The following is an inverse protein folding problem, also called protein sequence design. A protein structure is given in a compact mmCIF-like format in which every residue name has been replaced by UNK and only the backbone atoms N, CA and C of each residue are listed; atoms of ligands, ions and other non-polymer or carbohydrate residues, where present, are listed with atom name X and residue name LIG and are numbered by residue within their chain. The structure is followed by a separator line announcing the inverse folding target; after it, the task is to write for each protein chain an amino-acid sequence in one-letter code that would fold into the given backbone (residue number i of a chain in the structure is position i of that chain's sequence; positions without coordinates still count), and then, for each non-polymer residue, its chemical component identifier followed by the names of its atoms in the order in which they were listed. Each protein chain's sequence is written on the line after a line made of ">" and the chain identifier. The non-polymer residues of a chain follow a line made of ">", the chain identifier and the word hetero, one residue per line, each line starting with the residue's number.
data_IF_310490073303
#
_entry.id   IF_310490073303
#
_cell.length_a   1.000
_cell.length_b   1.000
_cell.length_c   1.000
_cell.angle_alpha   90.00
_cell.angle_beta   90.00
_cell.angle_gamma   90.00
#
_symmetry.space_group_name_H-M   'P 1'
#
loop_
_entity.id
_entity.type
_entity.pdbx_description
1 polymer ?
#
# COMPACT_ATOMS: atom_id res chain seq x y z
N UNK A 1 -16.53 -21.79 -5.60
CA UNK A 1 -16.46 -22.29 -4.39
C UNK A 1 -15.65 -23.62 -4.76
N UNK A 2 -14.11 -23.97 -4.43
CA UNK A 2 -14.12 -25.52 -4.26
C UNK A 2 -13.31 -25.08 -3.02
N UNK A 3 -12.70 -26.37 -2.63
CA UNK A 3 -12.53 -27.23 -1.60
C UNK A 3 -10.94 -26.60 -0.72
N UNK A 4 -10.39 -25.47 -1.47
CA UNK A 4 -8.88 -24.75 -0.43
C UNK A 4 -9.31 -23.36 -0.04
N UNK A 5 -10.34 -22.98 -0.13
CA UNK A 5 -10.69 -21.56 0.30
C UNK A 5 -10.56 -20.53 -1.19
N UNK A 6 -9.78 -21.29 -1.92
CA UNK A 6 -9.49 -20.38 -3.07
C UNK A 6 -11.10 -20.22 -3.93
N UNK A 7 -11.35 -18.67 -4.61
CA UNK A 7 -12.40 -18.62 -5.16
C UNK A 7 -11.74 -19.32 -6.82
N UNK A 8 -11.98 -20.22 -7.72
CA UNK A 8 -11.30 -20.24 -8.88
C UNK A 8 -13.02 -20.89 -9.75
N UNK A 9 -12.89 -19.72 -10.84
CA UNK A 9 -13.62 -20.24 -11.88
C UNK A 9 -13.08 -19.99 -13.36
N UNK A 10 -13.73 -21.62 -13.79
CA UNK A 10 -12.86 -21.88 -15.08
C UNK A 10 -13.63 -21.05 -15.74
N UNK A 11 -12.55 -20.88 -17.31
CA UNK A 11 -13.39 -20.13 -18.42
C UNK A 11 -13.34 -21.06 -19.38
N UNK A 12 -14.66 -21.24 -20.06
CA UNK A 12 -15.68 -22.07 -20.58
C UNK A 12 -15.24 -21.61 -21.91
N UNK A 13 -13.96 -22.12 -22.67
CA UNK A 13 -14.05 -22.13 -24.34
C UNK A 13 -14.02 -23.05 -24.94
N UNK A 14 -15.36 -24.13 -24.76
CA UNK A 14 -15.24 -25.24 -25.18
C UNK A 14 -15.34 -25.71 -26.47
N UNK A 15 -15.12 -24.74 -28.27
CA UNK A 15 -14.93 -24.89 -29.26
C UNK A 15 -13.63 -25.25 -29.34
N UNK A 16 -12.89 -23.89 -28.62
CA UNK A 16 -11.33 -23.40 -28.90
C UNK A 16 -11.21 -25.28 -27.84
N UNK A 17 -11.62 -25.25 -26.95
CA UNK A 17 -10.37 -27.04 -26.37
C UNK A 17 -11.15 -28.31 -26.87
N UNK A 18 -12.13 -28.27 -28.01
CA UNK A 18 -12.61 -29.50 -28.14
C UNK A 18 -12.36 -29.81 -29.95
N UNK A 19 -12.13 -28.87 -30.56
CA UNK A 19 -11.99 -28.57 -31.78
C UNK A 19 -10.72 -29.29 -32.44
N UNK A 20 -9.88 -29.33 -32.99
CA UNK A 20 -8.90 -29.88 -33.61
C UNK A 20 -8.53 -28.39 -34.58
N UNK A 21 -8.11 -27.61 -34.60
CA UNK A 21 -7.81 -26.31 -35.91
C UNK A 21 -7.45 -26.76 -37.12
N UNK A 22 -7.60 -28.05 -37.31
CA UNK A 22 -7.78 -27.92 -38.88
C UNK A 22 -9.22 -28.70 -39.65
N UNK A 23 -9.55 -29.16 -38.76
CA UNK A 23 -11.33 -29.75 -39.00
C UNK A 23 -11.99 -29.40 -38.14
N UNK A 24 -12.11 -27.72 -38.34
CA UNK A 24 -13.52 -26.89 -37.73
C UNK A 24 -14.71 -26.83 -38.85
N UNK A 25 -15.50 -26.75 -38.41
CA UNK A 25 -16.48 -27.38 -39.21
C UNK A 25 -16.99 -25.48 -39.93
N UNK A 26 -17.59 -25.40 -41.15
CA UNK A 26 -17.64 -23.86 -41.25
C UNK A 26 -18.63 -22.90 -40.92
N UNK A 27 -19.89 -23.81 -40.20
CA UNK A 27 -20.91 -23.20 -39.36
C UNK A 27 -20.49 -22.88 -38.30
N UNK A 28 -18.99 -23.43 -37.53
CA UNK A 28 -18.61 -23.14 -36.39
C UNK A 28 -17.53 -22.27 -36.25
N UNK A 29 -16.51 -22.22 -37.12
CA UNK A 29 -15.52 -21.17 -37.82
C UNK A 29 -15.45 -19.83 -37.07
N UNK A 30 -16.65 -19.35 -37.10
CA UNK A 30 -16.66 -17.67 -36.13
C UNK A 30 -16.39 -17.72 -35.16
N UNK A 31 -17.46 -18.55 -34.42
CA UNK A 31 -17.25 -18.90 -32.99
C UNK A 31 -16.32 -19.62 -32.63
N UNK A 32 -15.61 -20.11 -33.17
CA UNK A 32 -14.06 -20.88 -32.84
C UNK A 32 -13.03 -19.92 -32.98
N UNK A 33 -13.39 -18.98 -33.89
CA UNK A 33 -12.32 -17.93 -33.52
C UNK A 33 -12.23 -16.87 -33.35
N UNK A 34 -13.57 -16.28 -32.21
CA UNK A 34 -13.87 -15.72 -31.63
C UNK A 34 -13.13 -16.47 -30.04
N UNK A 35 -13.53 -17.36 -29.74
CA UNK A 35 -12.62 -18.31 -28.53
C UNK A 35 -11.36 -18.05 -28.96
N UNK A 36 -10.78 -18.35 -30.10
CA UNK A 36 -9.05 -18.68 -30.54
C UNK A 36 -8.79 -16.87 -29.91
N UNK A 37 -9.74 -16.15 -30.06
CA UNK A 37 -8.34 -14.47 -29.88
C UNK A 37 -8.70 -14.54 -28.26
N UNK A 38 -9.88 -14.98 -27.74
CA UNK A 38 -10.22 -14.49 -26.23
C UNK A 38 -8.74 -15.22 -25.63
N UNK A 39 -8.85 -17.09 -26.07
CA UNK A 39 -7.50 -18.02 -25.52
C UNK A 39 -6.19 -17.06 -25.79
N UNK A 40 -5.72 -16.51 -26.91
CA UNK A 40 -4.67 -15.72 -27.04
C UNK A 40 -4.49 -14.94 -26.65
N UNK A 41 -5.55 -13.91 -25.97
CA UNK A 41 -5.44 -12.39 -24.97
C UNK A 41 -4.85 -12.68 -23.57
N UNK A 42 -5.96 -14.10 -23.19
CA UNK A 42 -5.83 -14.63 -21.57
C UNK A 42 -4.22 -15.12 -21.86
N UNK A 43 -3.83 -16.07 -22.64
CA UNK A 43 -2.25 -16.36 -22.91
C UNK A 43 -1.28 -15.34 -22.67
N UNK A 44 -1.32 -14.01 -23.23
CA UNK A 44 -0.68 -13.20 -23.64
C UNK A 44 -0.91 -12.44 -22.11
N UNK A 45 -2.05 -12.54 -21.31
CA UNK A 45 -2.29 -11.88 -20.18
C UNK A 45 -1.19 -12.32 -19.46
N UNK A 46 -1.43 -13.21 -19.06
CA UNK A 46 -0.67 -14.39 -18.29
C UNK A 46 0.89 -14.40 -18.29
N UNK A 47 1.10 -14.82 -19.57
CA UNK A 47 2.19 -14.36 -19.51
C UNK A 47 3.05 -12.91 -19.42
N UNK A 48 2.50 -11.60 -19.33
CA UNK A 48 2.58 -10.36 -19.11
C UNK A 48 2.52 -10.54 -17.48
N UNK A 49 1.56 -10.88 -17.00
CA UNK A 49 1.83 -10.99 -15.47
C UNK A 49 2.72 -11.56 -14.61
N UNK A 50 3.22 -12.30 -16.02
CA UNK A 50 4.36 -13.51 -15.05
C UNK A 50 5.99 -12.89 -15.67
N UNK A 51 5.83 -11.93 -16.71
CA UNK A 51 7.50 -11.60 -16.75
C UNK A 51 7.39 -9.80 -16.02
N UNK A 52 6.23 -9.51 -15.04
CA UNK A 52 6.42 -8.13 -14.44
C UNK A 52 5.71 -8.97 -13.24
N UNK A 53 6.13 -9.67 -12.69
CA UNK A 53 5.42 -10.11 -11.36
C UNK A 53 5.87 -9.09 -10.28
N UNK A 54 7.08 -8.71 -10.54
CA UNK A 54 7.28 -7.31 -9.32
C UNK A 54 6.10 -5.68 -9.45
N UNK A 55 6.13 -5.81 -11.06
CA UNK A 55 5.61 -3.85 -11.18
C UNK A 55 4.17 -4.36 -12.12
N UNK A 56 3.45 -5.13 -11.77
CA UNK A 56 2.41 -5.66 -12.56
C UNK A 56 1.19 -6.62 -12.22
N UNK A 57 -0.14 -6.51 -11.67
CA UNK A 57 -0.56 -8.08 -11.68
C UNK A 57 -1.99 -7.66 -12.43
N UNK A 58 -2.24 -8.69 -12.55
CA UNK A 58 -3.70 -9.02 -13.01
C UNK A 58 -4.75 -9.03 -12.41
N UNK A 59 -5.75 -8.35 -12.65
CA UNK A 59 -7.20 -7.34 -11.93
C UNK A 59 -8.58 -7.82 -12.55
N UNK A 60 -9.45 -8.21 -12.13
CA UNK A 60 -10.47 -8.87 -12.59
C UNK A 60 -11.29 -6.76 -12.33
N UNK A 61 -11.26 -6.54 -13.26
CA UNK A 61 -12.42 -5.15 -13.13
C UNK A 61 -13.61 -5.09 -13.18
N UNK A 62 -14.67 -4.85 -12.35
CA UNK A 62 -16.13 -5.11 -12.63
C UNK A 62 -17.05 -3.82 -11.81
N UNK A 63 -18.07 -3.47 -12.14
CA UNK A 63 -18.80 -2.36 -11.83
C UNK A 63 -18.78 -0.97 -12.51
N UNK A 64 -18.93 -1.04 -14.21
CA UNK A 64 -18.38 -0.06 -14.94
C UNK A 64 -20.00 0.92 -14.43
N UNK A 65 -19.49 2.57 -14.83
CA UNK A 65 -20.10 3.34 -14.73
C UNK A 65 -19.61 4.52 -15.84
N UNK A 66 -20.67 4.61 -16.45
CA UNK A 66 -20.57 5.77 -17.62
C UNK A 66 -20.84 7.25 -17.65
N UNK A 67 -20.69 8.16 -17.55
CA UNK A 67 -20.92 9.55 -17.10
C UNK A 67 -20.48 10.95 -18.26
N UNK A 68 -21.13 11.64 -18.46
CA UNK A 68 -20.63 12.57 -19.55
C UNK A 68 -20.54 13.76 -18.90
N UNK A 69 -19.33 14.40 -18.92
CA UNK A 69 -19.00 16.29 -18.27
C UNK A 69 -19.02 17.31 -19.39
N UNK A 70 -19.71 18.16 -19.31
CA UNK A 70 -19.17 19.04 -20.13
C UNK A 70 -17.93 19.93 -19.98
N UNK A 71 -17.07 19.78 -20.99
CA UNK A 71 -16.10 20.01 -21.34
C UNK A 71 -16.29 22.05 -21.17
N UNK A 72 -15.28 22.41 -20.62
CA UNK A 72 -15.09 24.16 -20.49
C UNK A 72 -14.08 24.43 -21.01
N UNK A 73 -13.78 25.32 -22.14
CA UNK A 73 -13.16 25.40 -22.90
C UNK A 73 -11.64 25.88 -22.39
N UNK A 74 -11.96 26.66 -21.56
CA UNK A 74 -10.93 27.21 -21.35
C UNK A 74 -9.79 27.07 -20.05
N UNK A 75 -10.23 25.71 -19.48
CA UNK A 75 -9.15 24.64 -18.48
C UNK A 75 -8.25 23.49 -18.82
N UNK A 76 -9.44 23.15 -19.92
CA UNK A 76 -8.82 21.87 -20.61
C UNK A 76 -8.00 21.53 -21.43
N UNK A 77 -7.58 22.82 -22.03
CA UNK A 77 -6.69 23.50 -22.99
C UNK A 77 -4.82 23.11 -22.43
N UNK A 78 -4.64 23.28 -21.57
CA UNK A 78 -3.41 23.29 -20.81
C UNK A 78 -3.19 21.83 -20.48
N UNK A 79 -3.67 20.88 -20.97
CA UNK A 79 -3.31 19.37 -20.62
C UNK A 79 -2.97 18.62 -21.85
N UNK A 80 -3.67 19.44 -22.67
CA UNK A 80 -3.17 19.21 -24.41
C UNK A 80 -2.61 19.79 -25.18
N UNK A 81 -0.78 19.62 -24.89
CA UNK A 81 -0.37 20.17 -25.92
C UNK A 81 -0.05 19.39 -27.48
N UNK A 82 -1.08 19.63 -28.20
CA UNK A 82 -0.80 19.36 -29.42
C UNK A 82 -1.64 20.66 -30.34
N UNK A 83 -0.89 21.06 -31.25
CA UNK A 83 -0.43 22.92 -31.72
C UNK A 83 -2.37 22.14 -32.86
N UNK A 84 -3.49 23.19 -32.69
CA UNK A 84 -4.45 22.83 -33.62
C UNK A 84 -3.97 23.59 -34.92
N UNK A 85 -3.61 22.94 -35.67
CA UNK A 85 -3.67 23.41 -37.19
C UNK A 85 -4.80 24.53 -37.91
N UNK A 86 -4.84 25.32 -37.88
CA UNK A 86 -5.87 26.39 -38.04
C UNK A 86 -6.64 25.98 -39.97
N UNK A 87 -7.68 25.35 -39.81
CA UNK A 87 -8.54 25.53 -41.02
C UNK A 87 -9.44 26.66 -41.27
N UNK A 88 -9.46 27.64 -41.65
CA UNK A 88 -10.81 28.54 -41.61
C UNK A 88 -11.73 28.41 -42.54
N UNK A 89 -12.99 28.12 -41.93
CA UNK A 89 -14.39 27.28 -42.40
C UNK A 89 -15.16 27.92 -41.61
N UNK A 90 -16.38 28.93 -41.93
CA UNK A 90 -17.37 29.42 -41.33
C UNK A 90 -18.23 28.25 -40.39
N UNK A 91 -18.88 29.16 -39.63
CA UNK A 91 -19.22 28.85 -38.13
C UNK A 91 -20.98 28.56 -38.51
N UNK A 92 -21.05 27.37 -37.84
CA UNK A 92 -22.52 27.31 -37.52
C UNK A 92 -23.23 27.54 -36.59
N UNK A 93 -23.83 28.84 -35.95
CA UNK A 93 -24.80 28.64 -34.82
C UNK A 93 -25.69 26.80 -34.38
N UNK A 94 -25.22 26.62 -33.58
CA UNK A 94 -25.89 25.70 -32.34
C UNK A 94 -24.94 25.18 -31.37
N UNK A 95 -24.76 25.69 -30.37
CA UNK A 95 -23.14 24.97 -29.52
C UNK A 95 -24.05 24.10 -28.41
N UNK A 96 -24.19 23.18 -28.80
CA UNK A 96 -24.43 21.71 -27.48
C UNK A 96 -22.94 22.27 -27.34
N UNK A 97 -23.02 21.47 -25.82
CA UNK A 97 -22.01 21.66 -24.74
C UNK A 97 -21.56 20.48 -25.63
N UNK A 98 -19.87 20.85 -25.65
CA UNK A 98 -18.99 19.59 -25.84
C UNK A 98 -18.79 18.83 -24.48
N UNK A 99 -19.40 17.68 -24.71
CA UNK A 99 -19.31 16.90 -23.87
C UNK A 99 -18.51 15.47 -23.65
N UNK A 100 -17.37 15.58 -21.93
CA UNK A 100 -16.42 14.36 -22.34
C UNK A 100 -16.69 13.19 -21.49
N UNK A 101 -16.98 12.02 -22.49
CA UNK A 101 -17.37 10.85 -22.02
C UNK A 101 -16.59 9.74 -21.32
N UNK A 102 -16.40 9.63 -19.88
CA UNK A 102 -16.27 8.63 -19.06
C UNK A 102 -16.36 7.83 -18.85
N UNK A 103 -15.76 6.32 -18.18
CA UNK A 103 -16.23 4.75 -18.18
C UNK A 103 -14.60 4.69 -17.28
N UNK A 104 -15.44 4.23 -16.09
CA UNK A 104 -14.40 3.61 -14.70
C UNK A 104 -15.03 2.26 -14.12
N UNK A 105 -14.17 1.40 -13.83
CA UNK A 105 -14.82 0.42 -13.02
C UNK A 105 -14.81 1.11 -11.44
N UNK A 106 -15.79 0.08 -10.86
CA UNK A 106 -16.41 0.99 -9.39
C UNK A 106 -15.24 -0.23 -8.39
N UNK A 107 -15.08 -1.43 -8.84
CA UNK A 107 -14.60 -2.58 -7.96
C UNK A 107 -13.52 -3.26 -8.86
N UNK A 108 -12.26 -4.37 -8.35
CA UNK A 108 -11.45 -4.43 -8.81
C UNK A 108 -10.92 -5.70 -7.71
N UNK A 109 -10.87 -6.72 -8.18
CA UNK A 109 -10.13 -8.48 -7.52
C UNK A 109 -9.22 -9.09 -8.29
N UNK A 110 -8.09 -8.76 -7.04
CA UNK A 110 -6.66 -9.37 -8.19
C UNK A 110 -6.81 -11.14 -7.90
N UNK A 111 -6.69 -10.95 -9.34
CA UNK A 111 -6.66 -12.66 -10.15
C UNK A 111 -5.54 -13.29 -10.61
N UNK A 112 -5.42 -14.31 -10.68
CA UNK A 112 -4.15 -15.40 -11.96
C UNK A 112 -4.83 -16.25 -12.86
N UNK A 113 -4.46 -16.12 -13.70
CA UNK A 113 -4.53 -16.95 -14.85
C UNK A 113 -3.65 -18.32 -15.07
N UNK A 114 -4.52 -19.48 -14.38
CA UNK A 114 -4.06 -20.72 -14.78
C UNK A 114 -4.50 -21.37 -16.27
N UNK A 115 -3.98 -22.04 -16.48
CA UNK A 115 -3.37 -22.59 -17.62
C UNK A 115 -3.49 -24.66 -17.64
N UNK A 116 -4.48 -25.23 -17.63
CA UNK A 116 -4.52 -26.55 -17.74
C UNK A 116 -4.37 -26.85 -19.39
N UNK A 117 -3.68 -27.96 -19.97
CA UNK A 117 -3.61 -27.94 -21.46
C UNK A 117 -4.66 -26.75 -22.05
N UNK A 118 -6.22 -27.01 -22.61
CA UNK A 118 -6.79 -26.35 -23.06
C UNK A 118 -7.83 -25.43 -22.07
N UNK A 119 -7.93 -25.67 -21.30
CA UNK A 119 -8.48 -24.98 -20.28
C UNK A 119 -7.63 -24.09 -19.70
N UNK A 120 -8.40 -22.80 -19.39
CA UNK A 120 -7.78 -21.95 -18.85
C UNK A 120 -8.89 -21.32 -17.17
N UNK A 121 -8.19 -21.18 -15.92
CA UNK A 121 -8.93 -20.78 -14.75
C UNK A 121 -8.54 -19.56 -14.44
N UNK A 122 -9.56 -18.98 -13.92
CA UNK A 122 -8.95 -17.67 -13.19
C UNK A 122 -9.36 -18.44 -11.85
N UNK A 123 -8.02 -17.24 -10.83
CA UNK A 123 -8.10 -17.91 -9.77
C UNK A 123 -7.72 -16.70 -9.02
N UNK A 124 -8.81 -16.33 -7.64
CA UNK A 124 -8.78 -14.68 -7.10
C UNK A 124 -7.50 -15.04 -6.28
N UNK A 125 -6.63 -14.32 -6.26
CA UNK A 125 -5.05 -14.09 -5.06
C UNK A 125 -5.27 -13.57 -4.13
N UNK A 126 -5.92 -12.39 -4.03
CA UNK A 126 -6.78 -11.61 -3.26
C UNK A 126 -7.95 -11.72 -3.16
N UNK A 127 -8.87 -12.24 -1.89
CA UNK A 127 -10.25 -11.75 -2.24
C UNK A 127 -10.69 -10.78 -2.12
N UNK A 128 -10.10 -9.76 -1.39
CA UNK A 128 -10.10 -8.55 -0.71
C UNK A 128 -10.86 -7.62 -2.40
N UNK A 129 -11.85 -6.98 -2.57
CA UNK A 129 -12.36 -6.24 -3.45
C UNK A 129 -12.10 -4.75 -2.89
N UNK A 130 -11.12 -4.35 -3.82
CA UNK A 130 -10.82 -3.11 -4.35
C UNK A 130 -11.95 -2.01 -4.42
N UNK A 131 -12.05 -0.94 -3.74
CA UNK A 131 -12.86 -0.30 -4.57
C UNK A 131 -12.39 1.19 -4.71
N UNK A 132 -12.19 1.67 -5.69
CA UNK A 132 -11.81 2.93 -6.93
C UNK A 132 -13.12 3.64 -6.99
N UNK A 133 -12.85 4.32 -5.76
CA UNK A 133 -13.37 5.74 -5.92
C UNK A 133 -12.70 6.98 -6.37
N UNK A 134 -11.31 7.31 -6.23
CA UNK A 134 -10.05 8.24 -6.55
C UNK A 134 -10.72 8.68 -8.09
N UNK A 135 -10.75 7.90 -9.13
CA UNK A 135 -11.71 8.60 -10.36
C UNK A 135 -12.70 9.79 -9.85
N UNK A 136 -13.67 9.92 -9.21
CA UNK A 136 -14.52 10.49 -9.00
C UNK A 136 -14.36 11.64 -8.29
N UNK A 137 -13.07 11.92 -7.61
CA UNK A 137 -12.24 13.19 -7.26
C UNK A 137 -12.65 14.20 -7.82
N UNK A 138 -12.27 14.58 -8.99
CA UNK A 138 -12.35 15.45 -9.82
C UNK A 138 -14.04 15.81 -10.29
N UNK A 139 -14.93 14.65 -10.32
CA UNK A 139 -15.93 14.73 -10.77
C UNK A 139 -17.16 15.49 -9.52
N UNK A 140 -16.88 14.68 -8.16
CA UNK A 140 -17.42 15.46 -7.40
C UNK A 140 -17.22 16.25 -6.70
N UNK A 141 -17.99 16.83 -6.03
CA UNK A 141 -18.00 18.19 -4.88
C UNK A 141 -17.03 17.40 -3.54
N UNK A 142 -15.98 18.23 -2.97
CA UNK A 142 -14.81 18.07 -1.38
C UNK A 142 -15.47 17.59 -0.68
N UNK A 143 -16.95 17.89 -0.30
CA UNK A 143 -17.52 17.48 0.66
C UNK A 143 -18.18 15.99 0.29
N UNK A 144 -19.20 16.18 -0.95
CA UNK A 144 -19.82 14.98 -1.35
C UNK A 144 -18.19 13.82 -1.50
N UNK A 145 -17.69 14.15 -1.80
CA UNK A 145 -16.21 12.65 -2.06
C UNK A 145 -15.47 12.60 -0.38
N UNK A 146 -15.62 13.71 0.39
CA UNK A 146 -15.15 13.13 1.73
C UNK A 146 -16.30 12.44 2.17
N UNK A 147 -17.57 12.40 1.81
CA UNK A 147 -18.78 11.38 2.45
C UNK A 147 -18.48 10.26 1.90
N UNK A 148 -18.53 10.25 0.83
CA UNK A 148 -18.59 8.64 -0.14
C UNK A 148 -17.08 8.35 0.54
N UNK A 149 -16.05 8.71 0.95
CA UNK A 149 -15.07 8.29 1.26
C UNK A 149 -15.28 7.72 3.01
N UNK A 150 -16.00 8.24 3.69
CA UNK A 150 -15.54 8.07 5.29
C UNK A 150 -16.90 6.96 5.17
N UNK A 151 -18.42 6.86 4.26
CA UNK A 151 -19.16 5.34 3.97
C UNK A 151 -18.37 4.32 3.51
N UNK A 152 -17.25 4.47 2.63
CA UNK A 152 -16.60 3.47 2.06
C UNK A 152 -15.44 2.89 3.45
N UNK A 153 -15.08 3.84 4.20
CA UNK A 153 -14.48 3.28 5.45
C UNK A 153 -15.41 2.01 6.08
N UNK A 154 -16.48 3.09 6.88
CA UNK A 154 -17.89 2.26 7.27
C UNK A 154 -18.14 0.85 6.73
N UNK A 155 -18.18 0.77 5.42
CA UNK A 155 -18.35 -0.72 4.70
C UNK A 155 -16.84 -1.38 5.10
N UNK A 156 -16.19 -1.17 4.69
CA UNK A 156 -14.86 -1.88 5.00
C UNK A 156 -14.90 -2.41 6.52
N UNK A 157 -15.17 -1.59 7.66
CA UNK A 157 -14.67 -1.91 8.89
C UNK A 157 -15.93 -2.98 9.63
N UNK A 158 -17.12 -3.29 8.40
CA UNK A 158 -18.16 -4.14 8.71
C UNK A 158 -18.12 -5.74 8.54
N UNK A 159 -17.75 -5.39 7.17
CA UNK A 159 -17.81 -6.58 5.99
C UNK A 159 -16.53 -6.79 5.52
N UNK A 160 -15.85 -5.90 5.12
CA UNK A 160 -14.90 -6.16 4.86
C UNK A 160 -14.74 -7.45 3.26
N UNK A 161 -15.27 -5.98 2.06
CA UNK A 161 -15.43 -6.67 0.63
C UNK A 161 -14.21 -7.58 0.20
N UNK A 162 -14.96 -9.29 0.73
CA UNK A 162 -14.06 -10.33 0.67
C UNK A 162 -15.06 -11.26 -0.45
N UNK A 163 -14.40 -11.76 -0.92
CA UNK A 163 -15.05 -13.27 -2.08
C UNK A 163 -14.84 -14.22 -1.07
N UNK A 164 -15.29 -15.42 -1.24
CA UNK A 164 -16.65 -14.90 -1.60
C UNK A 164 -18.21 -13.77 -1.11
N UNK A 165 -18.53 -13.11 -1.61
CA UNK A 165 -19.83 -12.16 -1.28
C UNK A 165 -20.75 -13.12 -0.66
N UNK A 166 -21.18 -12.80 0.60
CA UNK A 166 -22.26 -14.03 0.36
C UNK A 166 -23.83 -13.24 0.82
N UNK A 167 -23.43 -11.82 1.00
CA UNK A 167 -24.40 -10.61 1.05
C UNK A 167 -24.14 -9.90 -0.03
N UNK A 168 -24.65 -10.13 -0.89
CA UNK A 168 -24.34 -8.49 -1.91
C UNK A 168 -25.25 -7.41 -2.13
N UNK A 169 -26.03 -7.36 -0.41
CA UNK A 169 -26.97 -6.08 0.12
C UNK A 169 -25.78 -4.64 0.06
N UNK A 170 -24.17 -5.53 0.75
CA UNK A 170 -23.81 -3.93 1.25
C UNK A 170 -23.03 -3.96 -0.19
N UNK A 171 -22.76 -4.32 -1.06
CA UNK A 171 -22.21 -4.16 -2.59
C UNK A 171 -22.69 -3.29 -2.98
N UNK A 172 -24.04 -3.64 -3.49
CA UNK A 172 -25.45 -2.50 -3.84
C UNK A 172 -25.60 -1.81 -3.48
N UNK A 173 -25.58 -1.51 -1.64
CA UNK A 173 -25.82 -0.70 -0.93
C UNK A 173 -24.54 0.42 -1.24
N UNK A 174 -23.48 -0.01 -1.17
CA UNK A 174 -22.38 1.37 -1.54
C UNK A 174 -22.52 1.22 -3.08
N UNK A 175 -22.99 1.03 -4.37
CA UNK A 175 -23.10 1.45 -5.81
C UNK A 175 -24.13 2.30 -5.49
N UNK A 176 -24.75 2.01 -4.97
CA UNK A 176 -26.18 2.90 -4.67
C UNK A 176 -26.15 4.38 -4.00
N UNK A 177 -24.86 4.42 -3.17
CA UNK A 177 -24.26 5.83 -2.91
C UNK A 177 -23.30 6.26 -3.72
N UNK A 178 -22.95 5.82 -4.26
CA UNK A 178 -21.63 6.31 -5.62
C UNK A 178 -23.02 7.21 -6.68
N UNK A 179 -24.03 6.16 -6.62
CA UNK A 179 -25.00 6.77 -7.77
C UNK A 179 -25.37 7.88 -7.69
N UNK A 180 -26.18 8.20 -5.97
CA UNK A 180 -26.15 9.05 -5.50
C UNK A 180 -25.96 10.30 -5.17
N UNK A 181 -24.23 10.29 -5.37
CA UNK A 181 -23.05 11.22 -4.97
C UNK A 181 -23.03 11.99 -6.32
N UNK A 182 -22.58 10.95 -7.56
CA UNK A 182 -22.63 11.07 -8.83
C UNK A 182 -24.54 11.94 -9.24
N UNK A 183 -25.70 11.60 -9.08
CA UNK A 183 -26.88 12.75 -9.20
C UNK A 183 -26.52 13.89 -8.79
N UNK A 184 -25.93 14.41 -7.62
CA UNK A 184 -25.58 15.65 -7.01
C UNK A 184 -24.39 16.08 -7.25
N UNK A 185 -23.46 15.93 -8.85
CA UNK A 185 -22.72 16.69 -9.44
C UNK A 185 -22.92 17.32 -10.64
N UNK A 186 -22.02 17.38 -11.78
CA UNK A 186 -22.49 18.10 -12.73
C UNK A 186 -22.31 16.92 -13.88
N UNK A 187 -22.36 15.39 -13.78
CA UNK A 187 -22.20 14.15 -14.33
C UNK A 187 -23.57 14.48 -15.03
N UNK A 188 -23.71 13.86 -16.47
CA UNK A 188 -24.82 13.68 -16.91
C UNK A 188 -24.39 11.88 -17.29
N UNK A 189 -25.53 10.93 -17.31
CA UNK A 189 -25.90 9.23 -17.03
C UNK A 189 -26.78 9.10 -17.14
N UNK A 190 -27.54 8.19 -18.05
CA UNK A 190 -28.78 7.51 -18.28
C UNK A 190 -29.01 6.28 -17.07
N UNK A 191 -29.87 5.41 -17.60
CA UNK A 191 -29.96 4.06 -16.74
C UNK A 191 -28.88 3.21 -17.79
N UNK A 192 -28.71 2.91 -18.39
CA UNK A 192 -27.77 1.85 -19.20
C UNK A 192 -26.09 2.54 -18.78
N UNK A 193 -25.80 3.57 -18.19
CA UNK A 193 -24.84 4.16 -17.76
C UNK A 193 -24.09 3.30 -16.11
N UNK A 194 -24.90 2.01 -15.64
CA UNK A 194 -24.21 1.76 -14.54
C UNK A 194 -24.70 -0.09 -15.07
N UNK A 195 -23.14 -0.39 -14.96
CA UNK A 195 -23.38 -1.90 -15.24
C UNK A 195 -22.55 -2.57 -14.20
N UNK A 196 -23.21 -3.50 -13.59
CA UNK A 196 -22.69 -3.98 -12.39
C UNK A 196 -22.03 -5.64 -13.10
N UNK A 197 -23.22 -6.50 -13.95
CA UNK A 197 -22.51 -7.38 -14.27
C UNK A 197 -21.14 -7.78 -15.71
N UNK A 198 -20.91 -6.06 -16.16
CA UNK A 198 -19.95 -6.10 -16.85
C UNK A 198 -18.30 -6.03 -15.84
N UNK A 199 -17.65 -7.17 -16.60
CA UNK A 199 -16.31 -7.30 -15.92
C UNK A 199 -15.63 -7.35 -17.48
N UNK A 200 -14.18 -7.05 -16.78
CA UNK A 200 -12.58 -6.63 -17.70
C UNK A 200 -11.24 -7.11 -17.08
N UNK A 201 -10.94 -8.28 -17.36
CA UNK A 201 -9.44 -8.33 -16.90
C UNK A 201 -8.51 -7.55 -17.50
N UNK A 202 -7.81 -6.94 -16.63
CA UNK A 202 -7.29 -5.88 -17.40
C UNK A 202 -5.69 -6.32 -16.32
N UNK A 203 -4.32 -5.70 -16.69
CA UNK A 203 -3.35 -6.10 -16.39
C UNK A 203 -2.88 -4.52 -15.75
N UNK A 204 -3.10 -4.37 -14.27
CA UNK A 204 -3.01 -3.20 -13.93
C UNK A 204 -1.29 -3.28 -13.23
N UNK A 205 -0.60 -1.92 -12.91
CA UNK A 205 0.39 -1.42 -11.97
C UNK A 205 -0.05 -2.44 -10.67
N UNK A 206 1.20 -3.19 -10.10
CA UNK A 206 1.04 -3.27 -8.58
C UNK A 206 0.79 -2.22 -7.73
N UNK A 207 0.14 -1.38 -7.82
CA UNK A 207 0.05 0.09 -6.82
C UNK A 207 -0.34 -0.55 -5.52
N UNK A 208 0.95 -0.72 -4.47
CA UNK A 208 0.59 0.13 -3.27
C UNK A 208 -0.03 1.32 -3.07
N UNK A 209 -1.64 1.39 -3.15
CA UNK A 209 -2.65 2.75 -3.37
C UNK A 209 -2.30 4.09 -2.42
N UNK A 210 -1.75 3.72 -1.51
CA UNK A 210 -1.21 4.29 -0.71
C UNK A 210 0.21 5.53 -0.91
N UNK A 211 0.91 4.71 -1.69
CA UNK A 211 2.30 4.64 -1.73
C UNK A 211 2.58 5.57 -3.05
N UNK A 212 1.75 5.49 -3.91
CA UNK A 212 1.90 6.17 -5.41
C UNK A 212 1.88 7.69 -5.10
N UNK A 213 0.47 7.51 -4.49
CA UNK A 213 0.11 9.34 -4.46
C UNK A 213 0.88 10.30 -3.59
N UNK A 214 1.29 9.45 -2.38
CA UNK A 214 2.09 9.54 -1.15
C UNK A 214 3.32 10.37 -2.29
N UNK A 215 4.09 9.17 -2.79
CA UNK A 215 5.11 9.60 -3.93
C UNK A 215 4.81 10.69 -4.75
N UNK A 216 3.56 10.83 -5.18
CA UNK A 216 2.99 12.04 -6.19
C UNK A 216 3.43 13.42 -5.71
N UNK A 217 2.67 12.95 -4.33
CA UNK A 217 2.54 14.20 -3.22
C UNK A 217 3.75 14.52 -2.97
N UNK A 218 4.87 13.93 -2.87
CA UNK A 218 5.72 14.58 -2.49
C UNK A 218 6.98 14.90 -3.45
N UNK A 219 6.63 14.70 -4.78
CA UNK A 219 7.16 15.38 -5.72
C UNK A 219 6.87 16.99 -5.65
N UNK A 220 5.64 17.14 -5.83
CA UNK A 220 5.35 18.29 -5.76
C UNK A 220 5.38 19.30 -4.63
N UNK A 221 6.14 18.80 -3.35
CA UNK A 221 6.53 19.61 -2.44
C UNK A 221 8.21 20.51 -2.88
N UNK A 222 8.14 21.80 -2.18
CA UNK A 222 9.28 22.59 -2.52
C UNK A 222 10.44 21.75 -1.91
N UNK A 223 11.95 21.68 -2.50
CA UNK A 223 12.63 20.43 -2.14
C UNK A 223 12.92 21.60 -1.30
N UNK A 224 13.25 22.75 -0.66
CA UNK A 224 13.34 23.49 0.71
C UNK A 224 12.31 22.76 2.00
N UNK A 225 11.49 22.46 1.56
CA UNK A 225 10.63 21.46 2.74
C UNK A 225 10.72 20.22 2.83
N UNK A 226 11.90 19.58 1.99
CA UNK A 226 12.23 18.56 2.19
C UNK A 226 13.99 18.55 2.83
N UNK A 227 14.26 19.19 2.72
CA UNK A 227 15.55 19.52 3.67
C UNK A 227 15.56 19.24 4.55
N UNK A 228 16.88 18.43 4.95
CA UNK A 228 17.35 17.76 7.06
C UNK A 228 16.41 16.76 7.17
N UNK A 229 15.31 16.08 6.09
CA UNK A 229 14.47 14.97 6.21
C UNK A 229 15.36 13.67 5.33
N UNK A 230 15.02 12.34 5.99
CA UNK A 230 15.41 11.18 5.36
C UNK A 230 15.09 11.42 3.81
N UNK A 231 14.03 11.74 3.32
CA UNK A 231 13.59 11.63 1.56
C UNK A 231 14.59 12.68 0.95
N UNK A 232 14.94 13.18 1.54
CA UNK A 232 16.40 13.92 0.56
C UNK A 232 17.47 13.39 0.40
N UNK A 233 17.69 12.30 1.40
CA UNK A 233 18.97 11.24 0.99
C UNK A 233 18.72 10.60 -0.37
N UNK A 234 17.40 10.26 -0.40
CA UNK A 234 16.95 9.59 -1.79
C UNK A 234 17.12 9.84 -3.09
N UNK A 235 16.84 11.10 -2.82
CA UNK A 235 16.93 12.33 -4.39
C UNK A 235 18.18 13.23 -4.69
N UNK A 236 19.20 13.21 -3.54
CA UNK A 236 20.63 13.68 -3.51
C UNK A 236 21.86 12.59 -3.50
N UNK A 237 21.16 11.49 -2.60
CA UNK A 237 22.15 10.44 -2.65
C UNK A 237 23.24 10.96 -1.23
N UNK A 238 23.06 11.51 -0.85
CA UNK A 238 23.74 12.30 -0.30
C UNK A 238 24.02 11.34 1.30
N UNK A 239 24.96 10.74 2.00
CA UNK A 239 25.07 9.72 3.20
C UNK A 239 24.40 8.66 3.13
N UNK A 240 24.38 8.11 1.40
CA UNK A 240 23.73 6.93 1.12
C UNK A 240 25.18 5.61 1.30
N UNK A 241 25.41 5.30 1.51
CA UNK A 241 26.79 4.37 1.28
C UNK A 241 26.07 3.04 1.51
N UNK A 242 26.37 2.59 0.48
CA UNK A 242 26.11 0.46 0.44
C UNK A 242 27.23 -0.41 1.48
N UNK A 243 26.71 -0.80 2.93
CA UNK A 243 27.43 -1.79 3.14
C UNK A 243 28.83 -2.64 2.46
N UNK A 244 29.93 -2.16 2.64
CA UNK A 244 30.75 -2.69 2.09
C UNK A 244 30.72 -4.06 2.76
N UNK A 245 32.03 -4.99 2.38
CA UNK A 245 31.88 -6.33 2.89
C UNK A 245 32.96 -6.45 4.23
N UNK A 246 32.12 -5.07 5.65
CA UNK A 246 33.27 -4.99 5.94
C UNK A 246 32.35 -5.65 7.54
N UNK A 247 33.60 -6.06 8.62
CA UNK A 247 32.69 -6.18 10.00
C UNK A 247 32.24 -4.81 10.50
N UNK A 248 31.54 -4.66 11.10
CA UNK A 248 30.28 -3.99 11.93
C UNK A 248 31.59 -3.00 12.79
N UNK A 249 31.01 -1.46 12.24
CA UNK A 249 32.05 -0.64 12.70
C UNK A 249 31.94 -0.39 14.48
N UNK A 250 30.69 -1.02 14.92
CA UNK A 250 30.39 -0.46 16.25
C UNK A 250 31.47 -1.67 17.32
N UNK A 251 32.57 -0.90 18.10
CA UNK A 251 32.65 -2.30 19.45
C UNK A 251 31.74 -2.86 20.00
N UNK A 252 30.92 -2.67 20.34
CA UNK A 252 29.46 -3.12 21.10
C UNK A 252 28.13 -3.36 20.52
N UNK A 253 27.69 -4.75 20.33
CA UNK A 253 26.36 -5.05 19.85
C UNK A 253 25.66 -5.59 20.78
N UNK A 254 24.17 -4.80 20.61
CA UNK A 254 23.36 -5.04 21.91
C UNK A 254 22.02 -5.16 21.02
N UNK A 255 22.37 -6.74 20.47
CA UNK A 255 21.11 -6.95 20.08
C UNK A 255 20.83 -8.44 21.15
N UNK A 256 19.32 -8.40 21.38
CA UNK A 256 19.07 -9.26 22.54
C UNK A 256 18.30 -10.84 22.32
N UNK A 257 17.97 -10.83 20.73
CA UNK A 257 17.74 -11.83 19.91
C UNK A 257 19.06 -12.26 19.16
N UNK A 258 18.97 -13.71 19.16
CA UNK A 258 19.58 -14.42 17.87
C UNK A 258 19.72 -13.47 16.90
N UNK A 259 21.03 -13.57 15.99
CA UNK A 259 21.49 -13.28 14.87
C UNK A 259 22.40 -13.73 14.17
N UNK A 260 22.81 -13.36 12.53
CA UNK A 260 23.92 -14.13 12.02
C UNK A 260 24.72 -13.00 11.43
N UNK A 261 25.48 -13.27 10.59
CA UNK A 261 26.43 -12.19 9.81
C UNK A 261 25.86 -11.25 8.94
N UNK A 262 24.78 -11.72 8.68
CA UNK A 262 24.55 -10.86 7.07
C UNK A 262 23.18 -9.70 8.17
N UNK A 263 22.47 -10.21 9.20
CA UNK A 263 21.62 -9.76 9.92
C UNK A 263 22.61 -8.45 10.99
N UNK A 264 23.55 -8.70 10.92
CA UNK A 264 24.95 -8.22 12.16
C UNK A 264 25.34 -6.45 11.20
N UNK A 265 25.62 -6.82 10.00
CA UNK A 265 25.65 -5.92 8.81
C UNK A 265 25.08 -5.01 8.73
N UNK A 266 23.54 -4.78 9.23
CA UNK A 266 22.53 -4.02 9.39
C UNK A 266 23.69 -2.31 10.15
N UNK A 267 24.11 -3.17 11.40
CA UNK A 267 25.08 -1.50 11.88
C UNK A 267 25.35 -1.43 11.09
N UNK A 268 26.55 -1.23 10.42
CA UNK A 268 27.81 -0.91 9.32
C UNK A 268 26.21 0.35 8.37
N UNK A 269 25.07 -0.18 8.05
CA UNK A 269 24.31 1.35 7.93
C UNK A 269 23.72 2.02 8.39
N UNK A 270 24.26 2.01 9.80
CA UNK A 270 23.78 3.03 10.88
C UNK A 270 24.10 4.42 10.61
N UNK A 271 25.18 4.94 9.93
CA UNK A 271 25.71 6.16 9.63
C UNK A 271 24.69 6.50 8.33
N UNK A 272 23.99 5.84 7.62
CA UNK A 272 23.56 6.51 6.80
C UNK A 272 22.01 7.24 6.65
N UNK A 273 21.63 8.17 6.05
CA UNK A 273 20.68 8.95 6.28
C UNK A 273 19.23 7.97 6.05
N UNK A 274 19.45 7.37 5.27
CA UNK A 274 18.25 5.87 4.72
C UNK A 274 18.79 4.74 4.46
N UNK A 275 18.05 3.88 4.62
CA UNK A 275 18.42 2.78 4.02
C UNK A 275 17.41 1.37 4.11
N UNK A 276 17.62 0.66 2.86
CA UNK A 276 16.70 -0.64 2.61
C UNK A 276 17.31 -1.72 3.15
N UNK A 277 17.10 -2.43 3.32
CA UNK A 277 16.90 -3.65 3.87
C UNK A 277 15.90 -4.88 3.62
N UNK A 278 16.58 -5.51 2.16
CA UNK A 278 15.49 -6.59 1.96
C UNK A 278 16.13 -8.26 2.76
N UNK A 279 15.20 -8.60 2.85
CA UNK A 279 14.76 -9.90 3.44
C UNK A 279 14.11 -11.41 3.02
N UNK A 280 14.55 -12.26 2.67
CA UNK A 280 13.55 -13.33 2.20
C UNK A 280 12.14 -13.76 3.04
N UNK A 281 11.34 -14.93 2.84
CA UNK A 281 10.37 -15.04 3.61
C UNK A 281 11.19 -16.10 4.27
N UNK A 282 10.75 -15.74 6.14
CA UNK A 282 11.40 -17.00 6.69
C UNK A 282 12.63 -16.26 7.59
N UNK A 283 13.49 -15.18 7.02
CA UNK A 283 14.96 -14.95 7.53
C UNK A 283 15.13 -13.90 8.54
N UNK A 284 13.58 -13.95 9.61
CA UNK A 284 14.23 -13.25 10.96
C UNK A 284 13.89 -11.73 10.34
N UNK A 285 13.03 -11.36 9.60
CA UNK A 285 13.19 -9.91 9.55
C UNK A 285 12.46 -9.12 10.95
N UNK A 286 11.49 -9.59 11.45
CA UNK A 286 10.93 -8.67 12.83
C UNK A 286 11.86 -8.97 14.05
N UNK A 287 12.81 -10.00 13.44
CA UNK A 287 13.82 -10.29 15.08
C UNK A 287 14.92 -9.57 15.11
N UNK A 288 15.64 -8.91 13.23
CA UNK A 288 16.37 -8.18 12.89
C UNK A 288 15.44 -6.81 13.57
N UNK A 289 14.33 -6.05 13.12
CA UNK A 289 13.82 -5.17 13.63
C UNK A 289 13.95 -4.55 15.04
N UNK A 290 13.73 -5.78 15.98
CA UNK A 290 13.75 -5.34 17.52
C UNK A 290 15.09 -5.55 17.79
N UNK A 291 16.12 -6.48 17.41
CA UNK A 291 17.61 -6.15 17.27
C UNK A 291 18.20 -4.73 17.20
N UNK A 292 17.68 -4.10 15.88
CA UNK A 292 18.12 -2.72 16.00
C UNK A 292 17.65 -1.73 16.52
N UNK A 293 16.15 -1.82 16.99
CA UNK A 293 15.47 -1.35 17.97
C UNK A 293 16.15 -0.93 19.30
N UNK A 294 16.13 -2.19 19.68
CA UNK A 294 17.25 -2.53 21.26
C UNK A 294 18.74 -1.64 21.27
N UNK A 295 19.16 -1.89 19.80
CA UNK A 295 20.23 -1.20 20.00
C UNK A 295 20.36 0.14 19.95
N UNK A 296 19.65 0.76 18.89
CA UNK A 296 19.43 2.16 19.14
C UNK A 296 19.23 3.17 20.14
N UNK A 297 18.15 2.36 21.01
CA UNK A 297 17.73 2.62 22.39
C UNK A 297 19.00 2.63 23.25
N UNK A 298 19.51 1.61 23.60
CA UNK A 298 21.04 0.89 24.03
C UNK A 298 21.99 2.36 23.86
N UNK A 299 22.11 2.95 23.10
CA UNK A 299 22.83 4.46 22.58
C UNK A 299 22.27 5.43 22.86
N UNK A 300 20.87 5.23 23.46
CA UNK A 300 20.62 6.53 24.14
C UNK A 300 19.46 6.98 22.84
N UNK A 301 19.28 6.75 21.25
CA UNK A 301 18.55 6.95 20.05
C UNK A 301 16.92 7.01 20.61
N UNK A 302 16.26 7.99 19.76
CA UNK A 302 14.66 7.40 19.47
C UNK A 302 14.35 6.49 18.61
N UNK A 303 13.60 5.84 18.40
CA UNK A 303 12.77 5.27 17.54
C UNK A 303 11.66 4.73 17.38
N UNK A 304 11.19 5.43 16.19
CA UNK A 304 10.03 5.63 15.68
C UNK A 304 9.65 4.32 14.60
N UNK A 305 8.96 3.15 15.32
CA UNK A 305 8.39 2.15 14.42
C UNK A 305 7.10 2.26 13.88
N UNK A 306 7.17 2.36 12.68
CA UNK A 306 5.72 2.12 11.58
C UNK A 306 5.53 1.10 10.97
N UNK A 307 4.09 0.48 11.02
CA UNK A 307 3.75 -0.49 9.77
C UNK A 307 2.61 -0.34 9.37
N UNK A 308 2.46 -0.52 8.25
CA UNK A 308 0.83 -0.75 6.97
C UNK A 308 -0.07 -1.82 7.97
N UNK A 309 0.71 -2.88 8.02
CA UNK A 309 0.31 -4.17 9.16
C UNK A 309 0.18 -4.10 9.91
N UNK A 310 -1.19 -4.26 10.95
CA UNK A 310 -1.05 -4.03 12.54
C UNK A 310 -0.60 -5.29 13.12
N UNK A 311 -0.65 -6.62 12.21
CA UNK A 311 0.20 -7.83 12.70
C UNK A 311 1.46 -7.38 12.77
N UNK A 312 2.12 -6.94 12.07
CA UNK A 312 3.60 -6.60 12.15
C UNK A 312 3.96 -5.70 13.41
N UNK A 313 3.68 -5.10 14.00
CA UNK A 313 3.46 -3.86 14.52
C UNK A 313 3.48 -5.06 15.97
N UNK A 314 2.25 -5.73 16.25
CA UNK A 314 1.64 -7.03 17.36
C UNK A 314 3.23 -7.32 17.67
N UNK A 315 3.70 -8.07 16.63
CA UNK A 315 4.51 -9.31 16.67
C UNK A 315 5.85 -8.53 17.01
N UNK A 316 6.43 -7.19 16.97
CA UNK A 316 7.73 -6.52 16.88
C UNK A 316 7.35 -6.02 18.99
N UNK A 317 6.14 -5.67 19.20
CA UNK A 317 6.04 -4.94 20.48
C UNK A 317 5.70 -6.42 21.42
N UNK A 318 5.28 -7.61 20.81
CA UNK A 318 4.98 -8.91 21.78
C UNK A 318 6.77 -9.52 21.97
N UNK A 319 7.33 -9.41 20.92
CA UNK A 319 8.53 -9.76 21.15
C UNK A 319 9.91 -9.11 22.24
N UNK A 320 9.55 -7.61 21.71
CA UNK A 320 10.55 -6.77 23.01
C UNK A 320 9.51 -6.48 24.35
N UNK A 321 8.67 -7.19 24.45
CA UNK A 321 7.79 -7.37 25.40
C UNK A 321 8.33 -9.01 26.74
N UNK A 322 8.73 -10.18 25.52
CA UNK A 322 10.07 -10.72 26.20
C UNK A 322 10.58 -10.71 27.37
N UNK A 323 11.75 -9.55 26.67
CA UNK A 323 12.69 -8.67 27.49
C UNK A 323 12.72 -8.38 29.06
N UNK A 324 11.38 -7.80 29.00
CA UNK A 324 10.74 -7.69 30.31
C UNK A 324 11.38 -5.94 31.11
N UNK A 325 11.63 -5.22 30.31
CA UNK A 325 12.90 -3.88 30.64
C UNK A 325 11.58 -3.17 30.57
N UNK A 326 11.09 -3.04 31.86
CA UNK A 326 10.29 -1.47 31.56
C UNK A 326 10.23 -0.54 30.92
N UNK A 327 9.39 -0.18 30.12
CA UNK A 327 9.25 1.07 29.33
C UNK A 327 9.96 1.08 28.05
N UNK A 328 10.56 0.79 27.68
CA UNK A 328 11.14 0.28 26.62
C UNK A 328 10.71 0.92 25.16
N UNK A 329 9.21 0.39 25.43
CA UNK A 329 8.73 0.47 24.11
C UNK A 329 7.28 1.29 24.34
N UNK A 330 6.46 2.22 24.05
CA UNK A 330 5.26 2.96 23.81
C UNK A 330 4.36 2.13 22.45
N UNK A 331 3.28 1.37 22.89
CA UNK A 331 2.60 0.72 21.92
C UNK A 331 1.58 1.78 21.13
N UNK A 332 1.05 2.33 19.85
CA UNK A 332 -0.17 2.80 19.25
C UNK A 332 -1.01 1.86 18.60
N UNK A 333 -1.90 1.15 18.56
CA UNK A 333 -2.73 0.66 18.04
C UNK A 333 -3.47 1.53 16.78
N UNK A 334 -3.68 0.92 15.71
CA UNK A 334 -4.48 1.68 14.65
C UNK A 334 -6.17 1.69 15.09
N UNK A 335 -6.09 2.95 14.66
CA UNK A 335 -7.99 3.30 15.27
C UNK A 335 -8.45 2.52 14.20
N UNK A 336 -8.53 1.31 13.52
CA UNK A 336 -9.35 0.62 12.82
C UNK A 336 -8.62 -0.84 13.22
N UNK A 337 -8.05 -1.49 13.86
CA UNK A 337 -7.76 -2.26 14.88
C UNK A 337 -8.63 -2.18 15.77
N UNK A 338 -9.66 -3.77 15.80
CA UNK A 338 -11.10 -4.38 16.49
C UNK A 338 -10.55 -4.45 17.97
N UNK A 339 -11.15 -4.13 18.80
CA UNK A 339 -11.15 -4.43 19.84
C UNK A 339 -9.61 -4.45 20.78
N UNK A 340 -9.22 -3.76 21.13
CA UNK A 340 -8.40 -3.52 22.06
C UNK A 340 -8.02 -4.00 23.35
N UNK A 341 -7.41 -5.13 23.66
CA UNK A 341 -6.89 -5.87 24.81
C UNK A 341 -7.15 -4.83 25.88
N UNK A 342 -7.13 -5.02 26.86
CA UNK A 342 -6.50 -4.80 28.42
C UNK A 342 -5.08 -4.55 28.43
N UNK A 343 -4.16 -5.46 27.49
CA UNK A 343 -3.17 -5.89 27.93
C UNK A 343 -2.08 -4.77 26.47
N UNK A 344 -3.32 -4.70 25.72
CA UNK A 344 -2.65 -3.37 24.34
C UNK A 344 -2.32 -2.06 25.28
N UNK A 345 -3.77 -1.91 25.57
CA UNK A 345 -4.39 -0.32 26.56
C UNK A 345 -2.79 0.04 27.31
N UNK A 346 -2.14 -1.51 28.24
CA UNK A 346 -1.75 -0.73 29.80
C UNK A 346 0.01 -0.89 28.39
N UNK A 347 0.61 -1.60 27.50
CA UNK A 347 1.31 -1.58 26.67
C UNK A 347 1.48 -0.04 25.94
N UNK A 348 0.41 0.51 25.89
CA UNK A 348 0.36 1.94 25.44
C UNK A 348 1.06 3.00 25.29
N UNK A 349 1.49 4.12 24.33
CA UNK A 349 2.50 4.95 24.51
C UNK A 349 1.90 6.07 25.64
N UNK A 350 0.64 6.25 26.21
CA UNK A 350 0.30 7.34 27.20
C UNK A 350 0.70 6.70 28.33
N UNK A 351 0.07 5.31 28.66
CA UNK A 351 0.71 4.71 30.21
C UNK A 351 1.95 4.79 30.33
N UNK A 352 2.79 3.92 29.44
CA UNK A 352 4.33 4.34 28.91
C UNK A 352 5.24 5.58 29.84
N UNK A 353 4.51 6.50 28.61
CA UNK A 353 5.04 8.26 29.02
C UNK A 353 4.52 8.64 30.33
N UNK A 354 3.71 8.37 31.00
CA UNK A 354 3.08 8.80 32.64
C UNK A 354 4.22 7.88 33.39
N UNK A 355 4.44 6.47 33.16
CA UNK A 355 5.02 5.96 34.22
C UNK A 355 6.94 6.08 33.65
N UNK A 356 7.26 7.01 33.04
CA UNK A 356 8.55 7.59 32.24
C UNK A 356 8.54 8.83 33.06
N UNK A 357 7.88 9.45 32.86
CA UNK A 357 7.45 10.74 33.73
C UNK A 357 7.33 10.48 35.41
N UNK A 358 6.93 8.99 35.82
CA UNK A 358 6.64 9.32 37.39
C UNK A 358 8.33 9.31 37.91
N UNK A 359 8.83 7.81 37.20
CA UNK A 359 10.02 7.92 37.15
C UNK A 359 11.22 8.79 37.23
N UNK A 360 10.98 9.68 36.27
CA UNK A 360 12.01 10.45 36.21
C UNK A 360 12.01 11.92 37.49
N UNK A 361 11.00 12.22 38.27
CA UNK A 361 10.75 12.64 39.01
C UNK A 361 11.27 12.15 40.31
N UNK A 362 11.36 10.69 40.59
CA UNK A 362 11.58 10.13 41.41
C UNK A 362 13.28 9.89 41.15
N UNK A 363 13.98 10.02 39.89
CA UNK A 363 15.40 10.29 39.83
C UNK A 363 15.73 11.14 40.07
N UNK A 364 15.15 12.55 39.98
CA UNK A 364 15.51 13.64 39.75
C UNK A 364 15.71 14.01 41.65
N UNK A 365 14.59 13.74 42.40
CA UNK A 365 14.85 14.45 43.68
C UNK A 365 15.92 12.80 44.22
N UNK A 366 16.32 12.18 43.37
CA UNK A 366 17.28 10.79 44.32
C UNK A 366 18.78 11.63 44.09
N UNK A 367 19.07 12.11 42.89
CA UNK A 367 19.89 13.09 42.44
C UNK A 367 20.25 14.44 43.08
N UNK A 368 18.98 14.87 43.78
CA UNK A 368 19.46 15.96 44.80
C UNK A 368 19.69 15.56 46.35
N UNK A 369 19.06 14.74 46.78
CA UNK A 369 19.59 13.63 48.15
C UNK A 369 20.88 13.19 48.12
N UNK A 370 21.88 12.90 47.12
CA UNK A 370 23.01 12.22 46.91
C UNK A 370 23.99 13.13 46.26
N UNK A 371 24.40 13.83 46.19
CA UNK A 371 26.02 14.46 45.83
C UNK A 371 27.05 14.37 45.03
N UNK A 372 27.09 12.67 45.64
CA UNK A 372 28.16 12.36 45.16
C UNK A 372 28.87 11.39 43.84
N UNK A 373 27.32 11.56 43.40
CA UNK A 373 27.13 10.96 41.34
C UNK A 373 27.91 11.60 40.77
N UNK A 374 27.65 12.74 41.38
CA UNK A 374 28.81 13.93 40.06
C UNK A 374 29.93 13.90 40.30
N UNK A 375 30.77 13.23 40.95
CA UNK A 375 32.34 12.66 41.19
C UNK A 375 32.64 11.31 40.66
N UNK A 376 31.58 10.48 40.53
CA UNK A 376 31.81 8.90 39.55
C UNK A 376 31.83 9.52 38.44
N UNK A 377 30.98 10.20 37.66
CA UNK A 377 30.74 10.59 36.24
C UNK A 377 32.01 11.32 35.95
N UNK A 378 32.37 12.55 36.79
CA UNK A 378 33.66 13.04 36.16
C UNK A 378 35.05 12.28 36.58
N UNK A 379 35.12 11.13 37.35
CA UNK A 379 36.04 10.31 37.57
C UNK A 379 36.32 8.96 35.90
N UNK A 380 35.36 8.89 35.43
CA UNK A 380 34.56 7.71 34.52
C UNK A 380 34.82 8.71 33.42
N UNK A 381 34.32 9.93 33.27
CA UNK A 381 35.13 11.12 31.93
C UNK A 381 36.70 11.10 31.86
N UNK A 382 37.37 11.13 33.45
CA UNK A 382 38.76 11.19 33.23
C UNK A 382 38.96 9.90 32.73
N UNK A 383 39.07 9.08 33.11
CA UNK A 383 39.88 7.52 32.97
C UNK A 383 39.42 7.14 31.21
N UNK A 384 37.97 7.53 30.72
CA UNK A 384 38.11 7.89 29.08
C UNK A 384 38.63 8.62 28.46
N UNK A 385 38.99 9.50 29.07
CA UNK A 385 40.10 10.82 28.40
C UNK A 385 41.53 10.32 28.88
N UNK A 386 42.03 9.44 29.49
CA UNK A 386 43.32 8.90 29.64
C UNK A 386 43.68 7.71 28.44
N UNK A 387 42.57 7.05 28.54
CA UNK A 387 42.51 5.48 27.55
C UNK A 387 42.31 6.16 26.30
N UNK A 388 41.76 7.64 25.70
CA UNK A 388 42.56 7.87 24.23
C UNK A 388 43.68 8.75 24.02
N UNK A 389 44.90 9.00 25.18
CA UNK A 389 45.96 9.64 24.88
C UNK A 389 46.77 8.45 25.06
N UNK A 390 47.17 7.50 25.01
CA UNK A 390 47.98 6.20 24.99
C UNK A 390 47.62 5.39 23.75
#
# INVERSE_FOLDING_TARGET
>A
SDLDGAVEEAIQLPLFSSLDPQKVPPEQLRAYNEERKIARSLEQLGADSRNYTFTKQLALRFGYFKISLPLNPTVDLEKEESEPEVVEGELPLETTPLMKELEFPLFSVQVDIIRHKSQFSLIVTDPAVEVHINELQDVLSPVTYQNLTKTLGEYEAKSGFNLPISDTTELLGFWDHVRGALALSKAQFDSDSFQLDRSKLVLSARSNFFLSDDLRKLTLLDPAELEGTALTAWTTSEDMNVAEDGEPHESEIFFPFPYDRYQARILSLLGNRASVIQGPPGTGKSQSICNLICHLAAQGKTVLFVSQKPQALKVVKDRLKTLDIPNLFGYIPSTAAGIINEQDEADGAGPALARVGASAHVANDRQKKDPDTAGIVAQKQQARATLQAD
#
